data_IF_352100337299
#
_entry.id   IF_352100337299
#
_cell.length_a   1.000
_cell.length_b   1.000
_cell.length_c   1.000
_cell.angle_alpha   90.00
_cell.angle_beta   90.00
_cell.angle_gamma   90.00
#
_symmetry.space_group_name_H-M   'P 1'
#
loop_
_entity.id
_entity.type
_entity.pdbx_description
1 polymer ?
#
# COMPACT_ATOMS: atom_id res chain seq x y z
N UNK A 1 -10.54 -22.69 31.77
CA UNK A 1 -11.43 -22.38 30.50
C UNK A 1 -10.88 -21.20 29.80
N UNK A 2 -10.08 -20.20 30.45
CA UNK A 2 -9.79 -19.02 29.85
C UNK A 2 -8.77 -18.66 29.06
N UNK A 3 -8.12 -19.33 29.33
CA UNK A 3 -6.30 -19.36 28.77
C UNK A 3 -6.49 -20.12 27.35
N UNK A 4 -7.37 -21.12 27.21
CA UNK A 4 -7.74 -21.88 25.84
C UNK A 4 -8.25 -20.62 24.81
N UNK A 5 -8.72 -19.83 25.61
CA UNK A 5 -9.84 -18.95 24.64
C UNK A 5 -8.95 -17.92 24.19
N UNK A 6 -8.09 -17.13 25.12
CA UNK A 6 -6.94 -16.23 24.50
C UNK A 6 -5.72 -16.74 23.43
N UNK A 7 -5.23 -18.00 23.71
CA UNK A 7 -4.66 -18.11 22.70
C UNK A 7 -5.03 -19.07 21.17
N UNK A 8 -6.27 -18.85 21.37
CA UNK A 8 -7.14 -19.21 19.90
C UNK A 8 -7.36 -17.56 19.40
N UNK A 9 -7.77 -16.97 19.92
CA UNK A 9 -8.21 -15.22 19.56
C UNK A 9 -6.53 -15.22 18.79
N UNK A 10 -5.67 -15.45 19.87
CA UNK A 10 -3.95 -14.64 19.01
C UNK A 10 -3.95 -15.16 17.90
N UNK A 11 -4.43 -16.81 18.18
CA UNK A 11 -3.44 -17.67 16.85
C UNK A 11 -4.83 -17.10 15.55
N UNK A 12 -5.53 -16.83 15.91
CA UNK A 12 -6.21 -16.30 14.81
C UNK A 12 -6.25 -14.97 14.15
N UNK A 13 -5.61 -14.28 14.96
CA UNK A 13 -5.04 -12.84 14.66
C UNK A 13 -3.89 -13.02 14.00
N UNK A 14 -3.07 -14.01 14.04
CA UNK A 14 -1.56 -14.60 13.51
C UNK A 14 -1.74 -14.85 12.21
N UNK A 15 -3.05 -15.58 11.95
CA UNK A 15 -3.13 -16.32 10.77
C UNK A 15 -4.05 -15.35 9.49
N UNK A 16 -4.57 -14.74 10.36
CA UNK A 16 -5.42 -13.75 9.09
C UNK A 16 -4.12 -12.53 8.47
N UNK A 17 -3.05 -12.31 9.28
CA UNK A 17 -2.18 -11.47 8.44
C UNK A 17 -1.49 -12.39 7.19
N UNK A 18 -1.57 -14.19 7.56
CA UNK A 18 -0.65 -14.57 6.54
C UNK A 18 -1.37 -15.06 5.00
N UNK A 19 -2.34 -14.79 5.17
CA UNK A 19 -2.50 -14.98 4.07
C UNK A 19 -3.02 -13.93 2.92
N UNK A 20 -2.53 -12.80 3.49
CA UNK A 20 -2.54 -11.25 2.52
C UNK A 20 -0.67 -11.28 1.88
N UNK A 21 -0.08 -12.10 2.81
CA UNK A 21 1.51 -11.91 3.08
C UNK A 21 2.30 -12.68 1.43
N UNK A 22 2.11 -14.04 1.64
CA UNK A 22 2.49 -14.68 0.96
C UNK A 22 2.86 -14.51 -0.52
N UNK A 23 2.61 -13.76 -1.34
CA UNK A 23 2.89 -14.02 -2.73
C UNK A 23 4.08 -12.86 -3.16
N UNK A 24 4.91 -12.46 -2.06
CA UNK A 24 5.85 -11.83 -2.00
C UNK A 24 7.67 -12.35 -1.47
N UNK A 25 7.44 -13.49 -1.56
CA UNK A 25 8.59 -13.90 -0.93
C UNK A 25 10.19 -14.09 -1.61
N UNK A 26 10.35 -13.30 -2.90
CA UNK A 26 11.15 -13.23 -3.43
C UNK A 26 12.27 -11.62 -2.69
N UNK A 27 13.38 -12.63 -1.77
CA UNK A 27 13.68 -10.83 -1.43
C UNK A 27 13.92 -9.86 -2.19
N UNK A 28 13.98 -8.86 -1.67
CA UNK A 28 14.40 -7.11 -2.64
C UNK A 28 15.67 -7.63 -2.87
N UNK A 29 16.03 -7.06 -4.46
CA UNK A 29 17.55 -6.52 -4.94
C UNK A 29 18.30 -5.77 -3.59
N UNK A 30 19.41 -5.94 -3.71
CA UNK A 30 20.35 -5.10 -3.07
C UNK A 30 20.38 -3.84 -3.17
N UNK A 31 20.08 -3.18 -1.79
CA UNK A 31 19.70 -2.01 -1.37
C UNK A 31 17.94 -1.20 -1.69
N UNK A 32 17.22 -2.17 -2.08
CA UNK A 32 15.91 -2.24 -2.62
C UNK A 32 15.66 -2.16 -1.25
N UNK A 33 14.83 -1.29 -0.47
CA UNK A 33 14.03 -0.80 0.55
C UNK A 33 12.11 -1.59 0.49
N UNK A 34 11.64 -1.49 -0.49
CA UNK A 34 10.15 -1.58 -0.45
C UNK A 34 9.89 -2.05 -1.83
N UNK A 35 8.69 -2.76 -1.81
CA UNK A 35 8.13 -2.99 -2.97
C UNK A 35 6.43 -2.27 -3.35
N UNK A 36 6.52 -1.09 -3.84
CA UNK A 36 5.18 -0.72 -4.12
C UNK A 36 4.63 -0.76 -4.80
N UNK A 37 3.17 -0.96 -4.93
CA UNK A 37 2.04 -1.99 -5.76
C UNK A 37 1.75 -3.04 -5.93
N UNK A 38 0.67 -3.18 -6.03
CA UNK A 38 -0.31 -4.36 -5.89
C UNK A 38 -0.61 -5.18 -7.10
N UNK A 39 0.54 -4.87 -8.61
CA UNK A 39 0.31 -4.85 -9.72
C UNK A 39 1.13 -4.10 -10.84
N UNK A 40 0.60 -4.18 -11.89
CA UNK A 40 1.42 -3.16 -12.83
C UNK A 40 1.16 -1.90 -12.49
N UNK A 41 2.24 -1.04 -12.20
CA UNK A 41 2.45 0.55 -11.84
C UNK A 41 1.94 1.28 -13.11
N UNK A 42 1.19 1.98 -13.66
CA UNK A 42 0.54 2.26 -14.98
C UNK A 42 1.35 3.50 -15.45
N UNK A 43 1.60 4.27 -14.36
CA UNK A 43 2.04 5.47 -13.93
C UNK A 43 3.04 6.08 -13.38
N UNK A 44 2.31 7.79 -12.77
CA UNK A 44 3.25 7.96 -12.35
C UNK A 44 3.15 7.78 -10.83
N UNK A 45 4.16 8.25 -10.25
CA UNK A 45 4.39 8.41 -8.58
C UNK A 45 4.34 9.68 -7.88
N UNK A 46 3.55 10.15 -7.23
CA UNK A 46 3.70 11.57 -6.03
C UNK A 46 3.88 11.77 -4.85
N UNK A 47 4.84 11.36 -4.14
CA UNK A 47 5.09 12.41 -2.95
C UNK A 47 4.18 13.29 -2.50
N UNK A 48 3.39 13.48 -1.24
CA UNK A 48 2.75 14.55 -0.27
C UNK A 48 3.82 15.54 -0.68
N UNK A 49 3.37 17.40 -0.41
CA UNK A 49 4.22 18.36 0.01
C UNK A 49 4.97 17.83 1.02
N UNK A 50 4.84 17.25 2.39
CA UNK A 50 5.08 17.08 3.29
C UNK A 50 5.77 16.05 3.39
N UNK A 51 6.28 15.17 2.27
CA UNK A 51 7.05 13.71 2.09
C UNK A 51 5.56 12.99 3.10
N UNK A 52 5.37 12.52 3.73
CA UNK A 52 4.41 11.83 4.70
C UNK A 52 4.08 10.64 3.81
N UNK A 53 3.68 10.90 2.80
CA UNK A 53 3.24 10.23 1.80
C UNK A 53 3.18 9.77 0.34
N UNK A 54 3.40 8.26 -0.16
CA UNK A 54 3.34 8.08 -1.62
C UNK A 54 2.07 7.92 -2.32
N UNK A 55 2.10 8.45 -3.20
CA UNK A 55 0.99 7.76 -4.24
C UNK A 55 1.51 7.18 -5.08
N UNK A 56 0.81 5.87 -5.49
CA UNK A 56 1.28 4.85 -6.85
C UNK A 56 0.09 4.71 -7.52
N UNK A 57 0.02 5.32 -8.90
CA UNK A 57 -0.57 4.94 -9.54
C UNK A 57 -0.78 3.56 -10.36
N UNK A 58 -1.68 2.46 -10.24
CA UNK A 58 -1.61 1.19 -11.00
C UNK A 58 -3.24 1.22 -11.73
N UNK A 59 -3.19 -0.20 -12.58
CA UNK A 59 -4.33 -0.69 -12.94
C UNK A 59 -5.47 -1.02 -11.96
N UNK A 60 -4.84 -1.10 -10.85
CA UNK A 60 -6.57 -1.39 -9.38
C UNK A 60 -6.95 -0.17 -8.72
N UNK A 61 -5.96 1.20 -8.93
CA UNK A 61 -6.03 2.26 -8.31
C UNK A 61 -4.58 3.07 -8.05
N UNK A 62 -5.32 4.01 -6.62
CA UNK A 62 -4.03 4.26 -6.35
C UNK A 62 -4.06 4.35 -4.66
N UNK A 63 -2.63 3.97 -4.74
CA UNK A 63 -1.66 3.20 -3.13
C UNK A 63 -1.75 4.47 -2.58
N UNK A 64 -1.76 4.24 -1.70
CA UNK A 64 -1.33 5.30 -0.72
C UNK A 64 0.17 4.73 0.21
N UNK A 65 0.64 5.34 0.37
CA UNK A 65 2.02 4.49 1.24
C UNK A 65 2.52 5.52 2.31
N UNK A 66 2.86 5.24 3.46
CA UNK A 66 3.76 5.86 4.05
C UNK A 66 5.07 5.99 4.31
N UNK A 67 5.62 7.07 3.83
CA UNK A 67 7.07 6.84 3.42
C UNK A 67 8.13 7.14 4.49
N UNK A 68 8.19 6.36 5.28
CA UNK A 68 8.58 6.25 6.88
C UNK A 68 9.03 4.59 6.61
N UNK A 69 7.85 4.31 6.51
CA UNK A 69 7.92 2.45 6.95
C UNK A 69 7.51 2.02 5.43
N UNK A 70 6.88 2.28 4.24
CA UNK A 70 6.26 1.96 3.76
C UNK A 70 5.25 0.76 3.44
N UNK A 71 4.89 1.17 4.09
CA UNK A 71 3.69 0.33 4.96
C UNK A 71 2.19 1.07 3.69
N UNK A 72 1.02 0.38 2.99
CA UNK A 72 0.11 0.50 2.55
C UNK A 72 -0.61 1.23 3.79
N UNK A 73 -1.12 2.78 3.75
CA UNK A 73 -2.31 3.35 4.51
C UNK A 73 -3.43 3.11 3.81
N UNK A 74 -3.89 2.92 2.31
CA UNK A 74 -5.28 3.09 1.88
C UNK A 74 -4.83 2.58 0.20
N UNK A 75 -6.15 2.39 -0.29
CA UNK A 75 -5.79 2.24 -1.86
C UNK A 75 -7.21 3.01 -2.01
N UNK A 76 -7.08 3.96 -3.06
CA UNK A 76 -8.26 4.97 -3.57
C UNK A 76 -8.96 4.13 -4.97
N UNK A 77 -9.59 3.49 -4.89
CA UNK A 77 -10.65 3.15 -6.36
C UNK A 77 -11.71 3.90 -7.00
N UNK A 78 -11.86 3.78 -8.21
CA UNK A 78 -13.54 4.65 -8.65
C UNK A 78 -12.82 4.50 -9.97
N UNK A 79 -11.64 4.67 -10.33
CA UNK A 79 -11.16 4.49 -12.31
C UNK A 79 -11.86 3.13 -12.53
N UNK A 80 -12.02 3.31 -13.93
CA UNK A 80 -12.57 1.92 -14.83
C UNK A 80 -11.50 1.50 -15.25
N UNK A 81 -10.27 1.85 -15.12
CA UNK A 81 -8.76 2.07 -15.75
C UNK A 81 -7.80 2.03 -15.29
N UNK A 82 -6.66 1.69 -16.09
CA UNK A 82 -5.40 2.47 -15.56
C UNK A 82 -5.42 3.63 -15.26
N UNK A 83 -4.38 4.17 -13.95
CA UNK A 83 -4.28 5.40 -13.57
C UNK A 83 -2.71 6.07 -14.05
N UNK A 84 -2.69 6.43 -15.06
CA UNK A 84 -1.54 7.10 -15.55
C UNK A 84 -0.95 8.15 -14.63
N UNK A 85 -1.26 8.86 -14.01
CA UNK A 85 -0.84 10.21 -13.16
C UNK A 85 -1.62 10.40 -11.82
N UNK A 86 -0.86 10.94 -11.46
CA UNK A 86 -1.66 11.14 -9.90
C UNK A 86 -0.38 12.11 -9.03
N UNK A 87 -1.27 13.19 -8.73
CA UNK A 87 -0.64 14.47 -7.94
C UNK A 87 -1.08 15.00 -6.91
N UNK A 88 -0.41 15.21 -6.06
CA UNK A 88 -1.05 15.63 -4.86
C UNK A 88 -1.50 17.45 -4.68
N UNK A 89 -2.17 17.85 -4.26
CA UNK A 89 -2.68 19.33 -3.95
C UNK A 89 -1.50 20.03 -3.23
N UNK A 90 -0.99 21.59 -2.91
CA UNK A 90 0.26 21.60 -2.66
C UNK A 90 -0.09 21.86 -0.98
N UNK A 91 -1.82 21.39 -0.53
CA UNK A 91 -1.70 21.58 1.10
C UNK A 91 -1.66 19.83 1.51
N UNK A 92 -1.17 18.69 0.41
CA UNK A 92 -1.49 17.72 0.70
C UNK A 92 -2.43 16.92 0.78
N UNK A 93 -4.19 17.63 0.90
CA UNK A 93 -4.74 17.47 1.57
C UNK A 93 -5.97 16.68 -0.14
N UNK A 94 -5.75 16.68 -1.15
CA UNK A 94 -6.13 16.21 -2.19
C UNK A 94 -5.46 15.87 -3.50
N UNK A 95 -5.73 14.80 -3.91
CA UNK A 95 -5.63 14.10 -4.91
C UNK A 95 -5.62 13.97 -6.01
N UNK A 96 -5.50 14.51 -7.23
CA UNK A 96 -5.61 14.57 -8.75
C UNK A 96 -5.23 13.54 -9.22
N UNK A 97 -5.97 12.94 -10.42
CA UNK A 97 -5.65 11.42 -10.81
C UNK A 97 -5.86 11.20 -11.82
N UNK A 98 -5.83 10.26 -13.22
CA UNK A 98 -6.35 10.53 -14.44
C UNK A 98 -5.50 9.53 -14.90
#
# INVERSE_FOLDING_TARGET
MKITATLLILLNLFALNTFAQDYMQWGLPEGATARLGKGLISGNIAYSPDGTRLAVGSHIGIWLYDTTTYQEVALLTGHMGGVYSVAFSPDGKTIASG
#
